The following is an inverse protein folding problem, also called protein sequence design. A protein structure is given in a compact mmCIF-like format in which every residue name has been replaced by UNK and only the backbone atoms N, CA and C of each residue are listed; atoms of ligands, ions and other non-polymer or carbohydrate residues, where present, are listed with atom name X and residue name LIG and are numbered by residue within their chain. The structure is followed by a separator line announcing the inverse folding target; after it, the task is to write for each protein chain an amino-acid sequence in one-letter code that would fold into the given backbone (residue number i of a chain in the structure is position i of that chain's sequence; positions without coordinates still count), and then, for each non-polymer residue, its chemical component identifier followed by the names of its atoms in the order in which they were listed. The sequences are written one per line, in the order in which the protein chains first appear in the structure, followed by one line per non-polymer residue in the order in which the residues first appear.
data_IF_315174425204
#
_entry.id   IF_315174425204
#
_cell.length_a   1.000
_cell.length_b   1.000
_cell.length_c   1.000
_cell.angle_alpha   90.00
_cell.angle_beta   90.00
_cell.angle_gamma   90.00
#
_symmetry.space_group_name_H-M   'P 1'
#
loop_
_entity.id
_entity.type
_entity.pdbx_description
1 polymer ?
#
# COMPACT_ATOMS: atom_id res chain seq x y z
N UNK A 1 -9.11 7.90 8.52
CA UNK A 1 -10.60 7.96 9.14
C UNK A 1 -10.72 9.18 9.79
N UNK A 2 -11.15 10.56 9.12
CA UNK A 2 -11.01 11.98 9.80
C UNK A 2 -11.28 12.25 11.51
N UNK A 3 -12.17 11.35 11.32
CA UNK A 3 -12.44 11.51 12.92
C UNK A 3 -11.29 10.85 14.58
N UNK A 4 -10.87 9.74 13.82
CA UNK A 4 -10.14 8.87 14.46
C UNK A 4 -8.52 9.27 15.02
N UNK A 5 -8.28 9.67 13.72
CA UNK A 5 -6.58 10.28 13.82
C UNK A 5 -6.24 8.96 13.30
N UNK A 6 -6.70 8.17 12.67
CA UNK A 6 -6.20 6.96 11.82
C UNK A 6 -6.36 7.03 10.41
N UNK A 7 -4.72 6.16 9.70
CA UNK A 7 -4.93 6.22 8.51
C UNK A 7 -4.45 4.89 8.50
N UNK A 8 -4.91 4.38 7.19
CA UNK A 8 -5.33 2.82 7.03
C UNK A 8 -4.51 2.79 5.59
N UNK A 9 -3.74 2.17 5.79
CA UNK A 9 -2.64 1.87 4.59
C UNK A 9 -2.86 0.74 3.71
N UNK A 10 -3.16 0.14 2.27
CA UNK A 10 -2.84 -0.88 1.79
C UNK A 10 -1.75 -0.50 1.03
N UNK A 11 -0.40 -1.71 0.86
CA UNK A 11 0.61 -2.02 0.61
C UNK A 11 0.96 -3.17 -0.42
N UNK A 12 0.78 -2.67 -1.72
CA UNK A 12 1.35 -3.40 -3.00
C UNK A 12 2.83 -4.27 -2.47
N UNK A 13 2.86 -5.31 -2.27
CA UNK A 13 4.46 -5.66 -1.62
C UNK A 13 4.73 -6.82 -2.88
N UNK A 14 5.72 -6.77 -2.80
CA UNK A 14 6.62 -7.42 -4.27
C UNK A 14 6.34 -9.28 -4.07
N UNK A 15 6.06 -9.60 -4.85
CA UNK A 15 5.93 -11.66 -5.44
C UNK A 15 7.49 -12.42 -4.71
N UNK A 16 7.21 -13.55 -4.58
CA UNK A 16 8.48 -14.06 -4.02
C UNK A 16 9.23 -14.20 -4.90
N UNK A 17 9.10 -14.19 -6.65
CA UNK A 17 9.70 -14.00 -7.36
C UNK A 17 10.96 -12.30 -7.81
N UNK A 18 10.42 -11.77 -6.63
CA UNK A 18 11.67 -10.36 -6.56
C UNK A 18 13.24 -10.81 -6.02
N UNK A 19 12.42 -12.09 -4.91
CA UNK A 19 14.13 -12.39 -4.51
C UNK A 19 14.74 -13.08 -5.61
N UNK A 20 16.28 -12.78 -5.66
CA UNK A 20 17.25 -12.98 -6.42
C UNK A 20 17.41 -14.62 -6.32
N UNK A 21 17.39 -15.19 -7.29
CA UNK A 21 17.51 -17.09 -7.34
C UNK A 21 18.83 -17.67 -6.99
N UNK A 22 19.71 -16.62 -7.63
CA UNK A 22 21.12 -17.14 -7.27
C UNK A 22 22.07 -16.19 -6.32
N UNK A 23 23.12 -16.61 -5.49
CA UNK A 23 23.97 -16.02 -4.29
C UNK A 23 25.58 -15.97 -5.24
N UNK A 24 26.11 -16.22 -6.02
CA UNK A 24 27.34 -15.73 -6.36
C UNK A 24 27.33 -16.00 -8.18
N UNK A 25 27.87 -15.68 -8.56
CA UNK A 25 28.55 -15.57 -9.91
C UNK A 25 29.66 -15.68 -10.10
N UNK A 26 30.29 -16.56 -10.78
CA UNK A 26 31.71 -16.70 -10.93
C UNK A 26 32.00 -17.14 -12.73
N UNK A 27 33.01 -16.51 -13.08
CA UNK A 27 33.37 -16.93 -14.42
C UNK A 27 34.33 -18.10 -14.31
N UNK A 28 34.28 -18.99 -15.39
CA UNK A 28 35.23 -20.37 -15.84
C UNK A 28 35.69 -19.77 -16.78
N UNK A 29 37.68 -19.32 -16.83
CA UNK A 29 37.91 -19.14 -18.24
C UNK A 29 38.35 -20.18 -18.55
N UNK A 30 38.15 -21.80 -18.14
CA UNK A 30 38.30 -22.78 -19.20
C UNK A 30 37.29 -23.54 -19.87
N UNK A 31 35.74 -22.55 -19.40
CA UNK A 31 34.66 -22.91 -19.91
C UNK A 31 34.25 -21.72 -21.07
N UNK A 32 35.10 -20.37 -20.59
CA UNK A 32 34.56 -19.22 -21.26
C UNK A 32 32.58 -18.68 -21.43
N UNK A 33 32.16 -19.05 -19.81
CA UNK A 33 30.89 -19.28 -19.33
C UNK A 33 30.81 -18.53 -17.90
N UNK A 34 29.95 -17.73 -17.39
CA UNK A 34 29.39 -17.81 -15.74
C UNK A 34 28.67 -18.76 -15.58
N UNK A 35 29.23 -19.31 -14.44
CA UNK A 35 28.65 -20.56 -13.70
C UNK A 35 27.77 -19.40 -12.17
N UNK A 36 26.74 -19.67 -11.98
CA UNK A 36 26.08 -19.29 -11.04
C UNK A 36 25.45 -20.20 -9.99
N UNK A 37 25.47 -19.43 -8.67
CA UNK A 37 25.07 -20.44 -7.78
C UNK A 37 23.37 -20.45 -7.01
N UNK A 38 23.21 -21.73 -7.04
CA UNK A 38 21.32 -21.41 -7.11
C UNK A 38 21.73 -21.30 -5.20
N UNK A 39 20.63 -20.35 -4.94
CA UNK A 39 19.82 -20.16 -3.48
C UNK A 39 19.24 -20.93 -2.95
N UNK A 40 19.14 -21.29 -2.07
CA UNK A 40 18.80 -22.84 -1.32
C UNK A 40 17.23 -21.96 -1.32
N UNK A 41 16.15 -22.86 -1.34
CA UNK A 41 14.73 -22.48 -1.02
C UNK A 41 14.06 -22.03 0.33
N UNK A 42 15.04 -22.80 1.30
CA UNK A 42 15.15 -21.92 2.67
C UNK A 42 15.51 -20.50 2.72
N UNK A 43 16.71 -20.12 2.05
CA UNK A 43 16.91 -18.93 2.38
C UNK A 43 16.07 -17.63 1.38
N UNK A 44 15.55 -18.51 0.33
CA UNK A 44 14.44 -17.98 -0.26
C UNK A 44 13.10 -17.16 0.46
N UNK A 45 12.69 -18.00 0.88
CA UNK A 45 11.86 -18.36 2.04
C UNK A 45 12.20 -16.78 3.54
N UNK A 46 13.44 -17.06 3.86
CA UNK A 46 13.52 -16.18 5.00
C UNK A 46 13.86 -15.06 4.22
N UNK A 47 14.30 -14.43 3.40
CA UNK A 47 15.00 -13.53 2.68
C UNK A 47 13.34 -12.60 2.30
N UNK A 48 12.27 -13.47 1.98
CA UNK A 48 11.44 -12.68 1.29
C UNK A 48 10.66 -12.24 2.35
N UNK A 49 10.43 -13.08 3.68
CA UNK A 49 9.99 -12.96 5.04
C UNK A 49 10.68 -11.58 5.76
N UNK A 50 12.02 -11.67 5.48
CA UNK A 50 12.91 -10.27 5.86
C UNK A 50 12.22 -9.17 5.60
N UNK A 51 12.07 -9.28 4.11
CA UNK A 51 11.51 -8.44 2.94
C UNK A 51 10.50 -8.01 3.82
N UNK A 52 9.13 -8.50 3.45
CA UNK A 52 7.87 -8.32 3.98
C UNK A 52 7.74 -7.26 5.07
N UNK A 53 8.90 -8.11 6.75
CA UNK A 53 8.46 -7.23 7.78
C UNK A 53 9.73 -5.74 7.27
N UNK A 54 10.60 -6.10 6.98
CA UNK A 54 11.33 -4.60 6.70
C UNK A 54 10.88 -3.29 5.98
N UNK A 55 9.87 -3.86 5.00
CA UNK A 55 9.01 -2.92 4.16
C UNK A 55 7.62 -1.77 5.08
N UNK A 56 7.07 -2.95 6.46
CA UNK A 56 6.09 -2.80 6.61
C UNK A 56 6.37 -1.76 7.81
N UNK A 57 7.69 -2.12 8.56
CA UNK A 57 8.45 -1.28 9.72
C UNK A 57 9.01 -0.38 9.19
N UNK A 58 9.85 -0.03 7.94
CA UNK A 58 10.04 0.91 7.33
C UNK A 58 8.92 2.17 6.93
N UNK A 59 7.54 1.90 6.57
CA UNK A 59 6.65 2.57 6.15
C UNK A 59 5.73 2.82 6.75
N UNK A 60 6.20 2.07 8.48
CA UNK A 60 5.53 3.09 9.45
C UNK A 60 5.95 3.83 10.16
N UNK A 61 7.23 3.81 9.86
CA UNK A 61 8.62 4.81 10.57
C UNK A 61 8.14 6.27 9.31
N UNK A 62 8.30 5.91 8.11
CA UNK A 62 8.18 6.95 7.19
C UNK A 62 7.13 8.02 7.31
N UNK A 63 5.88 6.94 7.48
CA UNK A 63 4.33 7.55 8.17
C UNK A 63 4.59 8.67 8.91
N UNK A 64 4.69 7.70 10.31
CA UNK A 64 5.00 9.23 11.52
C UNK A 64 5.67 10.05 11.31
N UNK A 65 7.28 9.76 10.74
CA UNK A 65 8.39 10.59 10.82
C UNK A 65 7.03 11.72 9.97
N UNK A 66 6.62 11.48 8.60
CA UNK A 66 6.22 12.54 7.65
C UNK A 66 5.05 13.49 8.52
N UNK A 67 4.78 12.79 9.30
CA UNK A 67 3.26 13.47 10.10
C UNK A 67 4.04 14.60 10.83
N UNK A 68 4.60 15.85 10.55
CA UNK A 68 4.89 17.14 10.94
C UNK A 68 3.66 17.99 12.02
N UNK A 69 2.53 17.14 11.54
CA UNK A 69 1.53 18.26 12.20
C UNK A 69 0.45 17.61 13.30
N UNK A 70 1.24 16.23 13.67
CA UNK A 70 1.25 15.23 14.82
C UNK A 70 -0.70 14.89 14.79
N UNK A 71 -1.18 15.26 13.42
CA UNK A 71 -2.25 14.66 13.35
C UNK A 71 -2.69 12.97 13.07
N UNK A 72 -1.65 12.01 13.13
CA UNK A 72 -2.08 10.31 13.17
C UNK A 72 -1.90 10.50 14.76
N UNK A 73 -2.86 9.42 15.13
CA UNK A 73 -2.85 8.80 16.45
C UNK A 73 -2.26 7.10 15.93
N UNK A 74 -2.78 6.80 15.16
CA UNK A 74 -2.36 5.57 14.35
C UNK A 74 -2.56 5.45 13.35
N UNK A 75 -1.87 3.94 12.77
CA UNK A 75 -1.81 4.00 11.72
C UNK A 75 -1.99 2.71 11.32
N UNK A 76 -2.55 2.10 10.96
CA UNK A 76 -3.03 0.42 10.10
C UNK A 76 -2.80 0.28 8.81
N UNK A 77 -1.58 -0.96 9.09
CA UNK A 77 -0.94 -1.30 7.40
C UNK A 77 -1.52 -2.22 7.01
N UNK A 78 -1.57 -2.48 6.16
CA UNK A 78 -2.11 -3.89 5.40
C UNK A 78 -0.98 -4.26 4.02
N UNK A 79 0.14 -5.19 4.46
CA UNK A 79 0.74 -5.71 2.89
C UNK A 79 -0.53 -6.71 2.58
N UNK A 80 -0.41 -6.16 0.75
CA UNK A 80 -1.19 -7.13 -0.40
C UNK A 80 -0.53 -7.85 -1.17
N UNK A 81 -0.32 -8.86 -1.99
CA UNK A 81 0.58 -9.31 -2.63
C UNK A 81 -0.96 -10.28 -3.63
N UNK A 82 -0.53 -9.43 -5.18
CA UNK A 82 -1.75 -9.57 -6.21
C UNK A 82 -0.37 -10.62 -6.46
N UNK A 83 -1.39 -11.72 -7.09
CA UNK A 83 -1.13 -13.11 -7.48
C UNK A 83 -2.07 -13.84 -8.37
N UNK A 84 -2.08 -15.20 -8.85
CA UNK A 84 -3.20 -15.81 -9.24
C UNK A 84 -3.50 -16.82 -8.42
N UNK A 85 -4.98 -17.49 -7.98
CA UNK A 85 -5.12 -18.24 -7.87
C UNK A 85 -5.05 -19.79 -8.47
N UNK A 86 -4.09 -20.76 -7.62
CA UNK A 86 -3.56 -21.58 -8.84
C UNK A 86 -4.55 -22.75 -8.90
N UNK A 87 -5.81 -22.82 -8.25
CA UNK A 87 -6.89 -23.51 -9.09
C UNK A 87 -7.74 -22.87 -9.57
N UNK A 88 -7.52 -21.55 -10.05
CA UNK A 88 -8.68 -21.36 -10.63
C UNK A 88 -7.96 -20.52 -12.07
N UNK A 89 -6.76 -19.87 -11.65
CA UNK A 89 -5.62 -18.92 -12.58
C UNK A 89 -6.89 -17.35 -12.68
N UNK A 90 -7.55 -16.86 -11.49
CA UNK A 90 -7.94 -16.04 -11.38
C UNK A 90 -6.84 -15.12 -10.73
N UNK A 91 -6.57 -13.73 -11.39
CA UNK A 91 -6.36 -12.72 -10.41
C UNK A 91 -6.62 -12.84 -8.77
N UNK A 92 -6.12 -13.24 -7.83
CA UNK A 92 -6.40 -12.73 -6.72
C UNK A 92 -5.58 -11.65 -5.76
N UNK A 93 -5.69 -11.33 -4.69
CA UNK A 93 -5.17 -9.72 -3.61
C UNK A 93 -5.15 -10.65 -2.40
N UNK A 94 -4.03 -10.72 -1.79
CA UNK A 94 -3.28 -11.67 -0.59
C UNK A 94 -2.97 -10.81 0.43
N UNK A 95 -3.56 -10.55 1.65
CA UNK A 95 -3.32 -9.85 2.51
C UNK A 95 -1.84 -11.06 3.36
N UNK A 96 -1.15 -10.67 3.32
CA UNK A 96 0.19 -11.10 4.33
C UNK A 96 0.90 -11.05 5.27
N UNK A 97 0.17 -9.31 5.45
CA UNK A 97 0.91 -8.44 6.50
C UNK A 97 -0.39 -7.26 7.19
N UNK A 98 -0.63 -8.11 8.19
CA UNK A 98 -1.42 -6.81 9.03
C UNK A 98 -1.15 -6.19 10.56
N UNK A 99 -0.96 -4.81 10.57
CA UNK A 99 -0.49 -4.11 11.61
C UNK A 99 -1.69 -3.13 11.71
N UNK A 100 -1.73 -2.69 12.75
CA UNK A 100 -2.06 -1.61 13.99
C UNK A 100 -1.38 -1.30 15.22
N UNK A 101 -0.39 0.15 14.52
CA UNK A 101 0.65 0.49 15.28
C UNK A 101 -0.08 1.77 16.04
N UNK A 102 -0.05 1.56 17.19
CA UNK A 102 -0.48 3.35 18.07
C UNK A 102 1.25 4.27 17.67
N UNK A 103 1.29 5.32 17.69
CA UNK A 103 2.12 5.88 17.72
C UNK A 103 3.24 6.40 18.50
N UNK A 104 2.49 6.55 19.58
CA UNK A 104 3.32 6.51 20.53
C UNK A 104 4.26 5.57 21.03
N UNK A 105 3.45 3.94 20.83
CA UNK A 105 4.21 2.57 21.20
C UNK A 105 4.77 2.90 19.96
N UNK A 106 4.91 3.44 18.97
CA UNK A 106 5.80 2.79 17.93
C UNK A 106 6.78 3.67 17.79
N UNK A 107 6.68 5.21 18.55
CA UNK A 107 7.95 5.95 18.17
C UNK A 107 8.82 5.59 19.80
N UNK A 108 8.69 4.84 20.92
CA UNK A 108 9.32 4.44 22.03
C UNK A 108 10.20 3.34 21.00
N UNK A 109 9.88 2.58 19.81
CA UNK A 109 10.97 1.38 19.81
C UNK A 109 12.24 1.65 19.59
N UNK A 110 13.11 1.01 19.46
CA UNK A 110 14.33 1.39 18.83
C UNK A 110 14.47 0.35 17.46
N UNK A 111 14.55 0.96 16.25
CA UNK A 111 14.33 -0.13 15.11
C UNK A 111 15.82 -0.31 14.47
N UNK A 112 16.95 0.38 15.08
CA UNK A 112 18.28 -0.05 15.26
C UNK A 112 18.70 -1.48 15.84
N UNK A 113 17.87 -1.78 16.95
CA UNK A 113 18.30 -2.78 17.84
C UNK A 113 17.15 -3.71 17.78
N UNK A 114 16.19 -3.61 17.02
CA UNK A 114 14.81 -4.56 17.30
C UNK A 114 15.61 -6.11 16.45
N UNK A 115 14.68 -7.44 16.86
CA UNK A 115 14.67 -8.25 16.17
C UNK A 115 13.26 -8.16 15.23
N UNK A 116 13.40 -7.86 13.62
CA UNK A 116 12.23 -7.23 12.96
C UNK A 116 10.78 -8.04 13.53
N UNK A 117 10.73 -9.32 12.86
CA UNK A 117 9.33 -9.99 13.08
C UNK A 117 9.15 -9.99 14.75
N UNK A 118 10.05 -10.23 15.87
CA UNK A 118 9.65 -10.12 16.96
C UNK A 118 9.03 -8.41 17.54
N UNK A 119 9.06 -7.65 16.82
CA UNK A 119 8.85 -5.88 16.70
C UNK A 119 7.38 -5.97 16.34
N UNK A 120 7.22 -6.65 14.93
CA UNK A 120 6.40 -6.88 14.61
C UNK A 120 4.82 -7.35 15.80
N UNK A 121 5.63 -8.69 16.02
CA UNK A 121 4.39 -9.73 17.16
C UNK A 121 4.35 -8.43 18.05
N UNK A 122 5.34 -7.77 19.21
CA UNK A 122 4.84 -6.69 20.06
C UNK A 122 3.69 -6.11 19.78
N UNK A 123 3.82 -4.94 18.42
CA UNK A 123 2.74 -4.40 17.71
C UNK A 123 1.34 -5.20 17.47
N UNK A 124 1.36 -6.79 17.85
CA UNK A 124 0.19 -7.39 17.83
C UNK A 124 -0.32 -7.68 16.40
N UNK A 125 1.10 -7.80 15.31
CA UNK A 125 0.72 -7.58 14.10
C UNK A 125 0.32 -9.11 13.29
N UNK A 126 -0.63 -9.23 12.69
CA UNK A 126 -0.82 -10.63 11.50
C UNK A 126 -0.13 -10.67 10.89
N UNK A 127 1.06 -11.19 11.19
CA UNK A 127 2.00 -12.26 9.90
C UNK A 127 2.01 -13.59 9.37
N UNK A 128 1.61 -13.44 8.14
CA UNK A 128 1.85 -14.65 7.69
C UNK A 128 2.92 -15.99 7.55
N UNK A 129 2.77 -16.79 8.40
CA UNK A 129 3.71 -18.14 8.49
C UNK A 129 4.65 -18.24 7.39
N UNK A 130 3.68 -18.28 6.49
CA UNK A 130 3.96 -18.44 4.51
C UNK A 130 3.89 -17.72 3.88
N UNK A 131 4.13 -16.59 4.28
CA UNK A 131 4.27 -15.16 2.62
C UNK A 131 4.69 -15.43 1.30
N UNK A 132 5.27 -16.68 1.46
CA UNK A 132 5.78 -17.06 -0.11
C UNK A 132 5.16 -18.32 -0.52
N UNK A 133 4.24 -19.05 0.20
CA UNK A 133 3.15 -19.83 0.11
C UNK A 133 1.72 -19.35 -0.26
N UNK A 134 2.29 -17.54 -0.10
CA UNK A 134 1.00 -16.58 -0.04
C UNK A 134 -0.14 -17.20 0.80
N UNK A 135 0.17 -17.39 2.43
CA UNK A 135 -1.02 -17.91 3.21
C UNK A 135 -1.08 -16.76 3.71
N UNK A 136 -2.53 -16.45 2.96
CA UNK A 136 -3.13 -15.50 3.50
C UNK A 136 -3.63 -14.74 5.47
N UNK A 137 -3.22 -13.71 5.72
CA UNK A 137 -3.68 -13.33 7.13
C UNK A 137 -5.29 -12.66 7.19
N UNK A 138 -5.95 -12.54 8.37
CA UNK A 138 -6.94 -12.03 8.36
C UNK A 138 -6.63 -10.29 8.48
N UNK A 139 -6.79 -9.35 7.83
CA UNK A 139 -6.42 -7.85 8.16
C UNK A 139 -7.50 -7.41 9.41
N UNK A 140 -6.95 -6.57 10.07
CA UNK A 140 -7.26 -6.16 11.23
C UNK A 140 -8.19 -4.93 10.78
N UNK A 141 -8.08 -5.00 10.13
CA UNK A 141 -9.37 -3.29 9.47
C UNK A 141 -9.36 -3.76 7.86
N UNK A 142 -10.55 -4.02 7.52
CA UNK A 142 -10.42 -3.98 5.82
C UNK A 142 -10.75 -2.89 5.32
N UNK A 143 -10.12 -2.12 4.26
CA UNK A 143 -10.51 -0.98 3.84
C UNK A 143 -11.59 -1.56 2.19
N UNK A 144 -12.06 -1.58 2.81
CA UNK A 144 -13.61 -1.41 1.80
C UNK A 144 -14.14 -0.61 1.37
N UNK A 145 -12.80 -0.75 -0.16
CA UNK A 145 -13.24 0.33 -1.44
C UNK A 145 -14.65 0.28 -1.76
N UNK A 146 -15.71 -0.08 -0.95
CA UNK A 146 -17.09 0.04 -1.52
C UNK A 146 -17.96 0.32 -0.17
N UNK A 147 -17.38 1.91 0.58
CA UNK A 147 -17.58 2.45 1.36
C UNK A 147 -18.25 3.32 0.84
N UNK A 148 -20.06 2.90 1.49
CA UNK A 148 -21.09 3.99 1.04
C UNK A 148 -21.21 5.36 0.99
N UNK A 149 -19.89 6.05 1.44
CA UNK A 149 -19.60 7.11 1.43
C UNK A 149 -18.83 7.51 -0.13
N UNK A 150 -18.40 6.54 -0.97
CA UNK A 150 -18.17 6.98 -2.40
C UNK A 150 -19.39 7.03 -3.37
N UNK A 151 -19.70 7.73 -4.63
CA UNK A 151 -20.16 7.75 -4.88
C UNK A 151 -19.30 7.03 -6.86
N UNK A 152 -20.03 6.93 -7.66
CA UNK A 152 -20.11 6.69 -8.86
C UNK A 152 -19.09 7.46 -9.78
N UNK A 153 -17.98 8.00 -10.36
CA UNK A 153 -17.75 9.22 -10.84
C UNK A 153 -18.27 9.39 -12.15
N UNK A 154 -19.27 10.67 -12.40
CA UNK A 154 -19.55 10.79 -13.70
C UNK A 154 -18.31 11.83 -14.67
N UNK A 155 -18.10 11.19 -15.38
CA UNK A 155 -17.26 12.23 -16.95
C UNK A 155 -17.59 13.69 -16.82
N UNK A 156 -17.51 14.44 -15.97
CA UNK A 156 -17.52 15.80 -16.40
C UNK A 156 -16.59 16.66 -16.96
N UNK A 157 -15.89 15.96 -17.50
CA UNK A 157 -14.68 16.79 -18.80
C UNK A 157 -15.70 16.63 -20.23
N UNK A 158 -16.62 15.78 -20.36
CA UNK A 158 -17.14 15.52 -21.56
C UNK A 158 -18.03 16.56 -21.81
N UNK A 159 -18.56 17.57 -20.69
CA UNK A 159 -19.32 18.52 -20.47
C UNK A 159 -18.37 19.93 -20.95
N UNK A 160 -16.89 20.20 -20.94
CA UNK A 160 -16.07 21.09 -21.03
C UNK A 160 -15.65 21.46 -22.19
N UNK A 161 -16.68 21.65 -23.38
CA UNK A 161 -16.35 21.76 -24.62
C UNK A 161 -15.70 23.44 -25.20
N UNK A 162 -16.21 24.10 -24.23
CA UNK A 162 -15.92 25.60 -24.02
C UNK A 162 -14.79 25.93 -22.94
N UNK A 163 -13.93 26.10 -22.48
CA UNK A 163 -12.98 26.46 -21.45
C UNK A 163 -13.77 27.69 -20.65
N UNK A 164 -14.40 27.12 -19.35
CA UNK A 164 -15.45 27.93 -18.81
C UNK A 164 -14.11 28.25 -17.50
N UNK A 165 -14.55 29.53 -16.92
CA UNK A 165 -13.84 29.82 -15.99
C UNK A 165 -14.16 29.03 -14.95
N UNK A 166 -12.82 28.45 -14.11
CA UNK A 166 -13.23 27.17 -12.91
C UNK A 166 -14.17 28.00 -11.65
N UNK A 167 -13.63 29.42 -11.96
CA UNK A 167 -14.74 30.24 -10.37
C UNK A 167 -16.27 30.17 -10.61
N UNK A 168 -16.36 29.92 -11.86
CA UNK A 168 -17.98 29.48 -12.76
C UNK A 168 -18.82 28.37 -11.83
N UNK A 169 -17.90 27.47 -11.67
CA UNK A 169 -18.40 25.56 -11.73
C UNK A 169 -19.23 25.48 -9.84
N UNK A 170 -20.16 25.10 -10.62
CA UNK A 170 -20.51 24.89 -8.25
C UNK A 170 -19.69 23.81 -7.70
N UNK A 171 -19.28 23.69 -6.17
CA UNK A 171 -18.50 22.92 -5.90
C UNK A 171 -18.38 21.68 -5.95
N UNK A 172 -19.87 20.83 -6.84
CA UNK A 172 -19.57 19.52 -6.82
C UNK A 172 -18.94 19.06 -8.48
N UNK A 173 -19.14 20.45 -9.13
CA UNK A 173 -18.87 20.24 -10.96
C UNK A 173 -17.31 20.10 -10.42
N UNK A 174 -16.75 20.96 -9.77
CA UNK A 174 -15.46 21.11 -9.68
C UNK A 174 -14.66 20.06 -8.91
N UNK A 175 -14.84 19.59 -7.90
CA UNK A 175 -14.96 18.40 -7.31
C UNK A 175 -14.62 17.30 -8.37
N UNK A 176 -15.73 17.13 -8.74
CA UNK A 176 -15.93 16.10 -10.33
C UNK A 176 -14.25 16.25 -11.30
N UNK A 177 -14.46 17.49 -11.74
CA UNK A 177 -13.84 18.18 -12.56
C UNK A 177 -12.06 17.66 -11.55
N UNK A 178 -11.46 17.53 -10.29
CA UNK A 178 -10.21 17.64 -10.39
C UNK A 178 -10.71 15.81 -9.93
N UNK A 179 -11.17 14.97 -9.92
CA UNK A 179 -11.59 13.90 -9.48
C UNK A 179 -11.23 13.08 -11.11
N UNK A 180 -11.51 13.90 -12.42
CA UNK A 180 -11.25 12.93 -13.69
C UNK A 180 -10.00 13.55 -13.95
N UNK A 181 -9.42 15.05 -13.57
CA UNK A 181 -8.01 15.24 -13.91
C UNK A 181 -6.87 14.05 -13.21
N UNK A 182 -7.28 13.72 -12.15
CA UNK A 182 -6.18 12.91 -11.10
C UNK A 182 -6.66 11.67 -12.02
N UNK A 183 -7.83 11.21 -12.21
CA UNK A 183 -8.10 9.69 -13.26
C UNK A 183 -7.41 9.79 -14.98
N UNK A 184 -7.30 11.04 -15.78
CA UNK A 184 -6.24 11.29 -16.55
C UNK A 184 -4.89 11.41 -16.18
N UNK A 185 -4.49 11.65 -15.15
CA UNK A 185 -3.17 11.25 -14.98
C UNK A 185 -2.69 10.33 -14.16
N UNK A 186 -3.35 9.25 -14.36
CA UNK A 186 -3.91 7.56 -14.06
C UNK A 186 -3.91 6.88 -12.87
N UNK A 187 -4.38 7.83 -12.07
CA UNK A 187 -4.60 7.94 -10.48
C UNK A 187 -6.10 6.68 -10.54
N UNK A 188 -6.19 5.84 -9.73
CA UNK A 188 -7.47 5.49 -9.28
C UNK A 188 -8.21 6.39 -8.31
N UNK A 189 -9.44 7.30 -8.29
CA UNK A 189 -9.91 8.53 -7.94
C UNK A 189 -11.19 8.21 -7.60
N UNK A 190 -11.99 8.44 -6.76
CA UNK A 190 -13.09 8.18 -6.41
C UNK A 190 -13.45 9.74 -5.28
N UNK A 191 -14.97 9.90 -5.68
CA UNK A 191 -15.20 11.13 -4.68
C UNK A 191 -16.58 10.39 -3.55
N UNK A 192 -15.76 11.79 -2.33
CA UNK A 192 -17.02 10.87 -1.19
C UNK A 192 -18.39 12.05 -1.30
N UNK A 193 -19.18 10.99 -0.44
CA UNK A 193 -20.74 12.12 -1.20
C UNK A 193 -20.64 12.98 0.12
N UNK A 194 -21.21 14.21 -0.72
CA UNK A 194 -21.13 15.89 0.01
C UNK A 194 -21.97 16.36 1.27
N UNK A 195 -21.64 14.77 2.16
CA UNK A 195 -22.54 15.11 3.28
C UNK A 195 -21.73 15.15 4.75
N UNK A 196 -21.50 15.66 5.56
CA UNK A 196 -20.27 15.09 7.14
C UNK A 196 -19.69 14.35 6.88
N UNK A 197 -18.66 14.28 5.33
CA UNK A 197 -17.27 13.19 5.29
C UNK A 197 -16.00 14.22 5.93
N UNK A 198 -16.20 14.98 6.81
CA UNK A 198 -15.39 15.57 7.51
C UNK A 198 -13.98 16.52 6.56
N UNK A 199 -14.44 16.59 5.46
CA UNK A 199 -14.25 17.53 4.82
C UNK A 199 -13.37 17.19 3.22
N UNK A 200 -13.30 15.77 3.25
CA UNK A 200 -12.52 15.08 2.29
C UNK A 200 -13.99 15.64 1.11
N UNK A 201 -13.11 15.98 -0.33
CA UNK A 201 -14.05 15.56 -1.51
C UNK A 201 -13.78 14.25 -2.28
N UNK A 202 -12.69 14.36 -2.19
CA UNK A 202 -11.54 13.33 -3.28
C UNK A 202 -10.44 12.51 -2.84
N UNK A 203 -10.71 11.16 -3.01
CA UNK A 203 -9.57 10.29 -2.66
C UNK A 203 -8.83 10.01 -4.36
N UNK A 204 -7.29 9.74 -4.35
CA UNK A 204 -7.08 9.12 -5.66
C UNK A 204 -5.47 8.37 -5.00
N UNK A 205 -6.13 7.60 -5.50
CA UNK A 205 -4.60 6.36 -5.21
C UNK A 205 -3.85 6.45 -6.17
N UNK A 206 -2.29 6.14 -6.49
CA UNK A 206 -1.17 5.68 -6.98
C UNK A 206 -0.94 4.25 -7.16
N UNK A 207 -1.56 3.86 -8.43
CA UNK A 207 -1.38 1.97 -8.52
C UNK A 207 -0.47 1.85 -9.39
N UNK A 208 0.72 2.92 -9.24
CA UNK A 208 2.04 2.51 -10.13
C UNK A 208 2.74 1.98 -9.13
N UNK A 209 3.31 0.56 -9.76
CA UNK A 209 4.58 -0.54 -8.94
C UNK A 209 5.90 0.13 -8.18
N UNK A 210 6.06 1.41 -8.43
CA UNK A 210 7.35 2.04 -8.15
C UNK A 210 7.32 3.33 -6.60
N UNK A 211 5.65 3.56 -7.18
CA UNK A 211 5.43 4.49 -5.90
C UNK A 211 4.29 4.04 -5.38
N UNK A 212 3.87 2.93 -5.29
CA UNK A 212 2.82 2.26 -4.88
C UNK A 212 1.95 2.73 -3.29
N UNK A 213 0.75 3.02 -3.43
CA UNK A 213 0.06 3.10 -2.83
C UNK A 213 -0.03 4.84 -1.76
N UNK A 214 0.20 5.62 -2.88
CA UNK A 214 0.23 6.99 -2.18
C UNK A 214 -1.12 7.48 -2.36
N UNK A 215 -2.03 8.02 -1.10
CA UNK A 215 -3.24 8.35 -1.04
C UNK A 215 -3.54 10.00 -1.21
N UNK A 216 -3.95 10.05 -1.97
CA UNK A 216 -3.83 11.62 -1.96
C UNK A 216 -5.66 12.46 -1.22
N UNK A 217 -5.58 13.01 -0.82
CA UNK A 217 -6.88 13.32 -0.12
C UNK A 217 -6.82 14.79 -0.07
N UNK A 218 -8.02 15.07 -0.94
CA UNK A 218 -8.25 16.82 -0.89
C UNK A 218 -9.64 16.87 -0.34
N UNK A 219 -9.44 18.51 0.76
CA UNK A 219 -10.33 18.55 1.00
C UNK A 219 -10.75 20.39 0.64
#
# INVERSE_FOLDING_TARGET
VPDSSELIVEYDLPEVQAIPKETEYRYVKTKDSIESKARKPVEIKQLYQDMVVSITLRTLHELFEADQADALALVTFNGMVDTHDPASGREIRVPVVSVRAPKMEFLGLRLDKVEKVACLRNLSAQVSNRPDELQAVKPIVEFDMVDKRFIEQGDALSGLQTRPNLLDLTPAAFEQLVSNLFSKMGLDTKLTRSSRDGGVDAVAFDTRPVLGGLVFCLA
#
